data_IF_460075240776
#
_entry.id   IF_460075240776
#
_cell.length_a   1.000
_cell.length_b   1.000
_cell.length_c   1.000
_cell.angle_alpha   90.00
_cell.angle_beta   90.00
_cell.angle_gamma   90.00
#
_symmetry.space_group_name_H-M   'P 1'
#
loop_
_entity.id
_entity.type
_entity.pdbx_description
1 polymer ?
#
# COMPACT_ATOMS: atom_id res chain seq x y z
N UNK A 1 -5.59 24.97 10.20
CA UNK A 1 -6.34 23.63 10.10
C UNK A 1 -6.16 22.80 11.37
N UNK A 2 -4.48 23.15 12.28
CA UNK A 2 -4.38 22.06 13.35
C UNK A 2 -5.42 22.92 14.20
N UNK A 3 -5.30 24.04 14.45
CA UNK A 3 -6.68 24.83 15.84
C UNK A 3 -7.90 23.97 15.76
N UNK A 4 -8.46 23.80 13.81
CA UNK A 4 -9.77 23.55 13.42
C UNK A 4 -10.17 22.05 14.40
N UNK A 5 -8.75 21.30 14.42
CA UNK A 5 -8.93 19.87 14.47
C UNK A 5 -8.88 19.66 16.68
N UNK A 6 -8.06 20.81 17.27
CA UNK A 6 -8.03 21.33 18.58
C UNK A 6 -9.43 21.54 18.82
N UNK A 7 -10.48 22.29 18.28
CA UNK A 7 -11.24 22.84 18.84
C UNK A 7 -12.30 21.70 18.27
N UNK A 8 -12.64 20.70 17.38
CA UNK A 8 -13.22 19.70 17.25
C UNK A 8 -13.33 18.68 18.76
N UNK A 9 -12.43 18.36 19.04
CA UNK A 9 -11.75 17.61 20.30
C UNK A 9 -12.18 18.17 21.63
N UNK A 10 -12.43 19.21 21.72
CA UNK A 10 -12.31 20.26 23.16
C UNK A 10 -14.08 20.92 22.87
N UNK A 11 -14.77 20.71 21.57
CA UNK A 11 -16.11 21.32 21.46
C UNK A 11 -17.17 20.65 22.21
N UNK A 12 -17.71 20.66 23.33
CA UNK A 12 -19.36 20.03 23.61
C UNK A 12 -19.96 19.80 22.78
N UNK A 13 -20.78 20.45 21.78
CA UNK A 13 -21.43 20.69 20.78
C UNK A 13 -20.85 19.32 19.80
N UNK A 14 -21.94 18.28 19.78
CA UNK A 14 -21.45 17.20 18.50
C UNK A 14 -21.56 17.86 17.28
N UNK A 15 -22.39 18.43 16.52
CA UNK A 15 -22.70 19.19 15.35
C UNK A 15 -21.58 19.71 15.22
N UNK A 16 -20.88 21.09 16.16
CA UNK A 16 -20.16 22.11 16.40
C UNK A 16 -18.58 21.54 15.89
N UNK A 17 -17.95 20.36 16.68
CA UNK A 17 -17.38 19.45 16.75
C UNK A 17 -16.67 18.85 15.07
N UNK A 18 -17.97 18.31 14.88
CA UNK A 18 -17.85 17.58 13.14
C UNK A 18 -18.31 18.74 12.10
N UNK A 19 -18.31 19.92 12.22
CA UNK A 19 -18.23 21.07 11.39
C UNK A 19 -16.77 21.29 11.24
N UNK A 20 -16.74 21.63 12.31
CA UNK A 20 -14.59 22.17 12.93
C UNK A 20 -14.17 21.00 11.95
N UNK A 21 -14.12 19.88 12.50
CA UNK A 21 -13.45 18.27 11.73
C UNK A 21 -13.72 18.90 10.08
N UNK A 22 -14.97 18.49 9.46
CA UNK A 22 -14.97 19.06 8.11
C UNK A 22 -14.26 19.67 7.55
N UNK A 23 -14.41 21.28 8.06
CA UNK A 23 -13.82 22.38 7.65
C UNK A 23 -11.76 21.99 7.54
N UNK A 24 -11.36 21.64 8.56
CA UNK A 24 -10.05 21.21 8.67
C UNK A 24 -9.55 20.48 7.80
N UNK A 25 -10.55 19.38 7.35
CA UNK A 25 -9.89 18.46 6.71
C UNK A 25 -10.27 18.81 5.59
N UNK A 26 -11.14 20.03 4.74
CA UNK A 26 -11.24 20.37 3.48
C UNK A 26 -9.94 20.90 3.29
N UNK A 27 -9.66 22.05 3.97
CA UNK A 27 -8.44 22.99 4.08
C UNK A 27 -7.34 22.18 4.33
N UNK A 28 -6.75 21.20 4.39
CA UNK A 28 -5.55 20.11 4.62
C UNK A 28 -5.90 19.33 3.34
N UNK A 29 -6.97 19.12 2.64
CA UNK A 29 -7.19 18.35 1.36
C UNK A 29 -6.91 19.46 0.16
N UNK A 30 -7.52 20.39 0.42
CA UNK A 30 -6.46 21.63 -0.80
C UNK A 30 -4.86 21.93 -0.48
N UNK A 31 -4.66 21.84 0.63
CA UNK A 31 -2.98 22.44 0.88
C UNK A 31 -2.19 20.96 0.69
N UNK A 32 -2.73 19.75 0.52
CA UNK A 32 -2.00 18.23 -0.08
C UNK A 32 -2.37 18.60 -1.66
N UNK A 33 -2.89 19.35 -2.48
CA UNK A 33 -2.61 19.48 -3.38
C UNK A 33 -1.35 20.08 -4.37
N UNK A 34 -0.90 19.12 -5.64
CA UNK A 34 0.28 19.55 -5.89
C UNK A 34 0.52 21.12 -6.43
N UNK A 35 -0.25 21.65 -6.27
CA UNK A 35 0.05 23.18 -6.65
C UNK A 35 0.04 24.22 -5.18
N UNK A 36 0.09 23.26 -3.62
CA UNK A 36 0.46 23.81 -2.79
C UNK A 36 1.52 23.60 -2.28
N UNK A 37 2.06 21.80 -2.71
CA UNK A 37 3.32 21.43 -1.88
C UNK A 37 4.59 21.49 -2.82
N UNK A 38 5.34 21.33 -2.48
CA UNK A 38 6.91 21.31 -3.17
C UNK A 38 7.41 20.01 -4.13
N UNK A 39 6.45 19.60 -4.69
CA UNK A 39 6.38 18.09 -5.40
C UNK A 39 6.73 18.92 -6.86
N UNK A 40 8.43 18.39 -7.35
CA UNK A 40 9.26 18.87 -8.59
C UNK A 40 9.74 20.39 -8.49
N UNK A 41 10.05 20.97 -7.00
CA UNK A 41 10.91 22.08 -7.05
C UNK A 41 11.81 22.09 -6.65
N UNK A 42 12.68 22.91 -6.47
CA UNK A 42 14.11 23.03 -5.57
C UNK A 42 13.82 23.45 -4.10
N UNK A 43 12.55 23.87 -3.82
CA UNK A 43 12.42 24.49 -2.56
C UNK A 43 12.20 23.34 -1.34
N UNK A 44 13.15 23.69 -0.15
CA UNK A 44 12.99 22.73 0.64
C UNK A 44 12.45 22.53 1.47
N UNK A 45 11.27 23.71 1.62
CA UNK A 45 10.01 23.52 2.34
C UNK A 45 8.83 22.53 1.84
N UNK A 46 7.93 22.38 2.73
CA UNK A 46 6.69 21.39 1.85
C UNK A 46 5.96 22.23 1.45
N UNK A 47 4.93 23.15 2.07
CA UNK A 47 3.98 23.93 1.73
C UNK A 47 4.38 25.49 1.20
N UNK A 48 3.94 25.47 -0.07
CA UNK A 48 4.34 26.84 -1.21
C UNK A 48 3.60 28.00 -1.31
N UNK A 49 3.66 29.30 -1.49
CA UNK A 49 2.98 30.16 -1.71
C UNK A 49 2.25 30.58 -0.56
N UNK A 50 2.90 30.44 0.46
CA UNK A 50 2.89 31.36 2.14
C UNK A 50 3.45 32.66 2.12
N UNK A 51 3.13 33.81 2.84
CA UNK A 51 3.25 34.79 2.52
C UNK A 51 3.81 35.45 3.85
N UNK A 52 4.87 35.78 4.26
CA UNK A 52 5.59 36.31 5.56
C UNK A 52 5.29 37.77 6.15
N UNK A 53 5.37 38.61 5.13
CA UNK A 53 4.73 40.19 5.58
C UNK A 53 4.54 40.98 4.24
N UNK A 54 3.78 41.22 3.78
CA UNK A 54 3.15 41.43 2.40
C UNK A 54 3.62 42.85 2.53
N UNK A 55 3.70 43.75 3.36
CA UNK A 55 3.70 45.15 3.63
C UNK A 55 4.90 45.45 3.43
N UNK A 56 5.94 44.83 4.02
CA UNK A 56 7.45 44.85 4.48
C UNK A 56 8.26 44.68 3.54
N UNK A 57 7.87 43.69 3.27
CA UNK A 57 7.96 42.38 2.48
C UNK A 57 7.33 41.42 1.42
N UNK A 58 6.94 42.00 0.18
CA UNK A 58 6.04 40.84 -0.33
C UNK A 58 6.78 39.95 -1.02
N UNK A 59 7.18 38.80 -0.21
CA UNK A 59 7.72 37.72 -0.70
C UNK A 59 6.95 36.51 -0.48
N UNK A 60 6.47 35.60 -1.31
CA UNK A 60 6.03 33.96 -1.36
C UNK A 60 6.87 33.01 -1.38
N UNK A 61 6.94 31.88 -0.48
CA UNK A 61 7.56 31.33 -0.57
C UNK A 61 6.95 29.84 0.58
N UNK A 62 7.96 29.16 0.93
CA UNK A 62 7.69 28.38 2.28
C UNK A 62 8.46 29.00 3.58
N UNK A 63 7.43 28.25 4.51
CA UNK A 63 7.99 29.08 5.35
C UNK A 63 8.00 27.44 7.01
N UNK A 64 8.80 27.25 8.05
CA UNK A 64 8.75 26.24 8.55
C UNK A 64 7.45 26.78 9.59
N UNK A 65 6.92 27.81 9.69
CA UNK A 65 5.71 27.41 10.57
C UNK A 65 4.50 27.11 10.09
N UNK A 66 4.43 26.81 8.63
CA UNK A 66 3.30 26.57 7.71
C UNK A 66 3.35 25.20 7.80
N UNK A 67 4.84 24.75 7.56
CA UNK A 67 5.29 23.27 7.31
C UNK A 67 4.63 22.06 8.82
N UNK A 68 5.32 23.63 9.43
CA UNK A 68 4.88 22.73 11.39
C UNK A 68 3.99 22.48 11.53
N UNK A 69 2.79 23.11 11.11
CA UNK A 69 1.08 22.87 11.36
C UNK A 69 0.39 22.21 10.39
N UNK A 70 1.13 21.93 9.02
CA UNK A 70 1.05 20.94 7.78
C UNK A 70 0.90 19.72 8.52
N UNK A 71 2.06 19.08 9.11
CA UNK A 71 2.36 18.26 9.45
C UNK A 71 1.60 17.66 10.93
N UNK A 72 1.98 18.97 11.85
CA UNK A 72 0.58 18.23 12.98
C UNK A 72 -0.37 18.58 12.64
N UNK A 73 -1.25 18.90 11.97
CA UNK A 73 -2.72 18.10 11.66
C UNK A 73 -3.07 17.22 11.00
N UNK A 74 -1.87 16.78 10.14
CA UNK A 74 -1.69 15.17 9.42
C UNK A 74 -1.84 14.28 10.77
N UNK A 75 -0.61 14.53 11.36
CA UNK A 75 -0.44 13.84 12.75
C UNK A 75 -1.68 13.66 13.25
N UNK A 76 -2.11 14.82 13.91
CA UNK A 76 -3.94 14.97 14.58
C UNK A 76 -4.92 13.74 13.94
N UNK A 77 -4.84 13.84 12.75
CA UNK A 77 -6.11 13.31 11.84
C UNK A 77 -5.33 11.57 11.67
N UNK A 78 -3.97 11.44 11.55
CA UNK A 78 -3.66 9.85 11.58
C UNK A 78 -3.60 8.95 12.80
N UNK A 79 -3.75 10.13 14.11
CA UNK A 79 -3.43 8.84 15.71
C UNK A 79 -5.36 9.09 15.37
N UNK A 80 -6.48 9.61 14.69
CA UNK A 80 -7.81 9.67 14.88
C UNK A 80 -8.19 8.56 14.22
N UNK A 81 -7.57 7.65 13.22
CA UNK A 81 -7.73 6.75 12.28
C UNK A 81 -8.04 5.27 13.26
N UNK A 82 -8.75 4.37 12.94
CA UNK A 82 -8.72 2.93 13.64
C UNK A 82 -7.60 2.45 13.31
N UNK A 83 -7.19 1.65 14.06
CA UNK A 83 -5.76 0.72 13.49
C UNK A 83 -6.10 -0.30 13.00
N UNK A 84 -5.32 -0.27 11.71
CA UNK A 84 -5.68 -0.96 10.55
C UNK A 84 -6.02 -2.86 11.39
N UNK A 85 -6.78 -3.28 10.91
CA UNK A 85 -6.95 -4.76 11.61
C UNK A 85 -5.97 -5.40 10.72
N UNK A 86 -5.26 -6.15 11.66
CA UNK A 86 -4.51 -7.08 11.66
C UNK A 86 -4.46 -8.34 10.29
N UNK A 87 -4.18 -8.46 9.53
CA UNK A 87 -4.24 -9.29 8.08
C UNK A 87 -4.09 -10.68 8.64
N UNK A 88 -5.45 -11.41 8.72
CA UNK A 88 -4.85 -12.77 9.55
C UNK A 88 -3.70 -13.35 9.03
N UNK A 89 -2.82 -14.16 9.75
CA UNK A 89 -1.96 -14.72 8.97
C UNK A 89 -2.77 -16.02 8.59
N UNK A 90 -1.81 -16.71 7.52
CA UNK A 90 -2.23 -18.08 6.84
C UNK A 90 -2.15 -18.93 7.94
N UNK A 91 -3.50 -19.30 8.31
CA UNK A 91 -3.22 -20.41 9.18
C UNK A 91 -2.63 -21.61 8.56
N UNK A 92 -1.17 -22.02 9.07
CA UNK A 92 -1.17 -23.67 9.02
C UNK A 92 -1.13 -24.37 7.39
N UNK A 93 0.20 -24.54 7.04
CA UNK A 93 -0.07 -25.45 5.47
C UNK A 93 0.23 -26.74 6.46
N UNK A 94 -1.06 -27.72 5.84
CA UNK A 94 -0.93 -28.86 6.24
C UNK A 94 -0.01 -29.79 6.51
N UNK A 95 0.19 -30.60 7.33
CA UNK A 95 1.05 -31.72 7.16
C UNK A 95 1.08 -32.74 6.35
N UNK A 96 2.40 -32.74 5.93
CA UNK A 96 2.56 -34.06 4.73
C UNK A 96 1.75 -35.52 5.22
N UNK A 97 0.74 -35.87 4.73
CA UNK A 97 0.17 -37.02 4.97
C UNK A 97 0.96 -38.29 5.02
N UNK A 98 1.73 -39.31 5.56
CA UNK A 98 2.50 -39.69 5.35
C UNK A 98 2.15 -41.22 4.27
N UNK A 99 3.29 -41.49 3.53
CA UNK A 99 3.08 -42.11 2.33
C UNK A 99 2.97 -43.54 2.57
N UNK A 100 1.75 -44.56 2.26
CA UNK A 100 1.59 -46.03 2.53
C UNK A 100 2.83 -46.11 1.76
N UNK A 101 2.81 -47.62 2.47
CA UNK A 101 4.18 -48.38 2.80
C UNK A 101 3.53 -49.17 1.38
N UNK A 102 5.15 -49.83 0.44
CA UNK A 102 4.73 -50.50 -0.58
C UNK A 102 4.11 -51.87 -0.21
N UNK A 103 3.33 -52.57 -0.86
CA UNK A 103 2.86 -54.16 -0.73
C UNK A 103 3.77 -54.63 -1.15
N UNK A 104 4.14 -56.27 -1.00
CA UNK A 104 5.02 -57.05 -1.80
C UNK A 104 4.57 -57.27 -2.76
N UNK A 105 5.21 -57.36 -3.73
CA UNK A 105 4.85 -58.12 -5.27
C UNK A 105 5.24 -59.53 -5.15
N UNK A 106 4.37 -60.07 -5.59
CA UNK A 106 4.54 -61.78 -6.02
C UNK A 106 4.46 -61.76 -7.13
N UNK A 107 5.59 -63.16 -7.71
CA UNK A 107 6.26 -63.25 -8.75
C UNK A 107 5.08 -63.93 -10.20
N UNK A 108 5.06 -63.73 -11.49
CA UNK A 108 5.14 -65.12 -12.02
C UNK A 108 6.56 -65.42 -12.79
N UNK A 109 6.79 -66.30 -12.98
CA UNK A 109 7.78 -67.39 -13.97
C UNK A 109 7.77 -67.05 -15.21
N UNK A 110 8.67 -66.96 -16.10
CA UNK A 110 8.93 -66.48 -17.27
C UNK A 110 9.01 -68.35 -18.41
N UNK A 111 8.59 -68.18 -19.33
CA UNK A 111 9.05 -69.23 -20.26
C UNK A 111 8.05 -69.56 -21.09
N UNK A 112 8.13 -69.56 -22.56
CA UNK A 112 9.22 -69.15 -23.47
C UNK A 112 8.07 -68.94 -24.72
N UNK A 113 8.83 -68.70 -25.54
CA UNK A 113 8.65 -68.59 -27.52
C UNK A 113 8.24 -67.36 -27.82
N UNK A 114 8.91 -66.70 -28.21
CA UNK A 114 9.93 -66.77 -29.86
C UNK A 114 9.16 -66.06 -30.57
N UNK A 115 9.11 -64.98 -31.56
CA UNK A 115 9.81 -65.29 -32.55
C UNK A 115 10.31 -63.23 -32.85
N UNK A 116 11.62 -62.97 -33.78
CA UNK A 116 12.14 -61.94 -34.07
C UNK A 116 11.02 -60.96 -34.98
N UNK A 117 11.60 -59.11 -34.56
CA UNK A 117 11.83 -58.40 -35.86
C UNK A 117 11.85 -58.42 -37.12
N UNK A 118 11.72 -57.60 -38.20
CA UNK A 118 12.63 -56.10 -38.07
C UNK A 118 11.51 -55.56 -38.75
N UNK A 119 12.22 -53.88 -38.69
CA UNK A 119 12.67 -52.52 -39.50
C UNK A 119 11.54 -51.20 -39.61
N UNK A 120 12.39 -50.70 -39.13
CA UNK A 120 11.84 -48.91 -39.28
C UNK A 120 12.51 -48.52 -40.67
N UNK A 121 11.61 -47.61 -41.40
CA UNK A 121 12.04 -46.72 -42.61
C UNK A 121 11.57 -45.11 -42.32
N UNK A 122 12.15 -43.84 -42.20
CA UNK A 122 11.98 -42.93 -42.10
C UNK A 122 12.18 -42.34 -43.16
N UNK A 123 11.27 -40.99 -43.71
CA UNK A 123 10.98 -39.96 -44.27
C UNK A 123 11.08 -38.73 -43.90
N UNK A 124 11.64 -37.67 -44.49
CA UNK A 124 11.61 -36.34 -43.66
C UNK A 124 11.09 -35.41 -44.58
N UNK A 125 10.88 -33.76 -43.81
CA UNK A 125 10.83 -32.68 -44.43
C UNK A 125 9.11 -31.87 -45.72
N UNK A 126 9.25 -30.84 -45.63
CA UNK A 126 10.11 -29.62 -45.20
C UNK A 126 9.20 -28.51 -44.55
N UNK A 127 9.91 -27.56 -43.99
CA UNK A 127 9.85 -26.10 -43.56
C UNK A 127 9.56 -25.43 -44.75
N UNK A 128 8.92 -24.14 -44.92
CA UNK A 128 9.07 -23.14 -45.25
C UNK A 128 8.62 -21.97 -43.94
#
# INVERSE_FOLDING_TARGET
>A
MSGLLTLARNEPSADAAKTYNTYARLTLGTLATPGWLNTNTRNPGILLQQSLNVPALARDGSYVWGDYYFLEALAQIAQSLPAPSPSASPSGTPAPTGSPAPTPTVSPTPGSTGTVSPSATPKPSPTD
#
